data_IF_979016481594
#
_entry.id   IF_979016481594
#
_cell.length_a   1.000
_cell.length_b   1.000
_cell.length_c   1.000
_cell.angle_alpha   90.00
_cell.angle_beta   90.00
_cell.angle_gamma   90.00
#
_symmetry.space_group_name_H-M   'P 1'
#
loop_
_entity.id
_entity.type
_entity.pdbx_description
1 polymer ?
#
# COMPACT_ATOMS: atom_id res chain seq x y z
N UNK A 1 1.20 15.63 -6.61
CA UNK A 1 2.46 14.68 -6.74
C UNK A 1 2.74 13.45 -6.26
N UNK A 2 3.14 12.73 -6.91
CA UNK A 2 2.79 11.44 -6.97
C UNK A 2 3.35 10.78 -5.47
N UNK A 3 2.47 10.57 -4.76
CA UNK A 3 3.02 10.06 -3.52
C UNK A 3 3.49 8.69 -2.67
N UNK A 4 5.00 8.49 -3.03
CA UNK A 4 5.42 7.58 -2.64
C UNK A 4 5.93 6.85 -1.70
N UNK A 5 5.18 5.96 -0.94
CA UNK A 5 5.08 5.26 0.22
C UNK A 5 5.66 4.20 0.43
N UNK A 6 6.63 4.41 1.14
CA UNK A 6 7.43 3.22 1.83
C UNK A 6 7.33 2.23 2.75
N UNK A 7 7.09 1.00 2.82
CA UNK A 7 6.69 0.44 3.55
C UNK A 7 7.30 -1.01 3.91
N UNK A 8 8.27 -0.87 3.57
CA UNK A 8 9.94 -1.55 4.01
C UNK A 8 10.07 -1.69 5.76
N UNK A 9 10.04 -2.96 5.88
CA UNK A 9 10.15 -3.20 7.45
C UNK A 9 9.44 -2.86 8.33
N UNK A 10 7.91 -2.55 7.56
CA UNK A 10 6.55 -2.17 8.17
C UNK A 10 5.93 -3.79 8.37
N UNK A 11 5.84 -4.40 10.04
CA UNK A 11 4.96 -4.97 10.11
C UNK A 11 3.78 -4.87 10.58
N UNK A 12 2.72 -5.57 10.04
CA UNK A 12 1.43 -5.34 9.88
C UNK A 12 0.93 -4.98 11.87
N UNK A 13 -0.26 -4.26 11.76
CA UNK A 13 -0.76 -3.48 10.80
C UNK A 13 -0.26 -2.26 9.97
N UNK A 14 0.84 -1.80 10.65
CA UNK A 14 1.81 -0.83 9.57
C UNK A 14 1.25 -0.29 8.28
N UNK A 15 1.76 -1.30 7.49
CA UNK A 15 2.09 -0.86 6.00
C UNK A 15 0.08 -0.42 5.54
N UNK A 16 -0.80 -1.51 5.81
CA UNK A 16 -1.94 -0.92 5.69
C UNK A 16 -3.00 -0.12 5.61
N UNK A 17 -1.95 1.00 7.13
CA UNK A 17 -2.58 2.13 7.70
C UNK A 17 -2.26 2.82 6.82
N UNK A 18 -0.77 2.95 6.50
CA UNK A 18 -0.28 3.98 5.88
C UNK A 18 -0.87 4.07 4.16
N UNK A 19 -1.01 3.07 3.70
CA UNK A 19 -1.67 2.76 2.29
C UNK A 19 -2.90 3.30 2.46
N UNK A 20 -3.85 3.19 3.62
CA UNK A 20 -5.05 3.52 3.29
C UNK A 20 -5.08 4.68 3.36
N UNK A 21 -4.08 5.83 4.12
CA UNK A 21 -4.13 7.25 4.59
C UNK A 21 -3.52 8.09 3.15
N UNK A 22 -3.01 6.85 2.52
CA UNK A 22 -2.17 7.43 1.45
C UNK A 22 -3.09 7.12 0.05
N UNK A 23 -3.46 6.38 0.05
CA UNK A 23 -4.99 6.09 -1.39
C UNK A 23 -6.12 6.82 -1.20
N UNK A 24 -6.35 7.71 -0.20
CA UNK A 24 -7.33 8.53 0.66
C UNK A 24 -7.01 9.89 -0.69
N UNK A 25 -5.67 10.58 -1.06
CA UNK A 25 -5.67 11.41 -1.24
C UNK A 25 -5.36 11.40 -3.36
N UNK A 26 -4.86 10.20 -3.55
CA UNK A 26 -4.63 9.69 -5.18
C UNK A 26 -4.18 8.43 -4.85
N UNK A 27 -3.48 8.19 -5.95
CA UNK A 27 -2.58 7.50 -6.66
C UNK A 27 -1.20 7.47 -5.83
N UNK A 28 -0.82 6.32 -5.28
CA UNK A 28 0.08 6.48 -4.66
C UNK A 28 1.06 4.88 -4.78
N UNK A 29 2.25 5.15 -5.20
CA UNK A 29 3.68 4.48 -5.44
C UNK A 29 3.88 3.48 -4.07
N UNK A 30 3.69 2.17 -3.78
CA UNK A 30 3.94 1.73 -2.61
C UNK A 30 5.26 0.88 -2.80
N UNK A 31 6.39 0.96 -2.36
CA UNK A 31 7.61 0.11 -2.01
C UNK A 31 7.65 -0.70 -0.71
N UNK A 32 7.61 -2.18 -1.03
CA UNK A 32 7.52 -2.94 -0.28
C UNK A 32 8.33 -4.35 -0.65
N UNK A 33 9.35 -4.44 0.10
CA UNK A 33 10.38 -5.34 0.10
C UNK A 33 10.00 -6.43 0.78
N UNK A 34 8.86 -6.43 1.29
CA UNK A 34 8.74 -8.29 1.91
C UNK A 34 7.43 -8.84 1.14
N UNK A 35 7.25 -10.00 0.47
CA UNK A 35 6.26 -10.48 -0.44
C UNK A 35 5.33 -10.74 0.53
N UNK A 36 5.07 -11.03 1.95
CA UNK A 36 4.18 -11.04 2.81
C UNK A 36 2.94 -8.97 2.59
N UNK A 37 3.82 -8.28 2.28
CA UNK A 37 3.17 -7.16 2.46
C UNK A 37 2.74 -6.70 1.16
N UNK A 38 2.99 -6.74 0.20
CA UNK A 38 2.81 -6.87 -0.97
C UNK A 38 1.74 -7.16 -1.22
N UNK A 39 1.81 -8.90 -1.26
CA UNK A 39 0.12 -9.09 -1.50
C UNK A 39 -0.74 -8.61 -0.23
N UNK A 40 -0.94 -8.75 0.82
CA UNK A 40 -1.97 -7.93 1.54
C UNK A 40 -2.30 -6.88 1.10
N UNK A 41 -1.12 -5.90 0.54
CA UNK A 41 -1.77 -4.61 0.10
C UNK A 41 -2.38 -4.62 -1.33
N UNK A 42 -1.68 -5.68 -1.85
CA UNK A 42 -2.57 -5.83 -3.47
C UNK A 42 -4.43 -6.31 -2.83
N UNK A 43 -4.09 -7.61 -1.85
CA UNK A 43 -5.67 -8.16 -1.42
C UNK A 43 -6.19 -6.67 -0.91
N UNK A 44 -5.88 -5.85 -0.26
CA UNK A 44 -6.35 -4.74 0.30
C UNK A 44 -7.09 -3.34 -0.91
N UNK A 45 -6.00 -3.57 -1.72
CA UNK A 45 -6.39 -2.22 -2.82
C UNK A 45 -7.72 -3.14 -3.87
N UNK A 46 -7.03 -4.41 -3.93
CA UNK A 46 -8.52 -4.93 -4.78
C UNK A 46 -9.78 -5.02 -4.35
N UNK A 47 -9.63 -5.32 -3.11
CA UNK A 47 -10.83 -4.99 -1.99
C UNK A 47 -11.58 -3.46 -2.36
N UNK A 48 -10.74 -2.69 -2.11
CA UNK A 48 -11.43 -1.41 -1.96
C UNK A 48 -11.55 -0.99 -3.91
N UNK A 49 -11.14 -1.91 -4.87
CA UNK A 49 -11.74 -1.63 -6.19
C UNK A 49 -10.54 -0.71 -6.80
N UNK A 50 -9.45 -0.78 -6.26
CA UNK A 50 -8.06 0.03 -6.28
C UNK A 50 -7.37 -0.95 -7.79
N UNK A 51 -7.11 0.37 -8.50
CA UNK A 51 -5.64 -0.11 -9.88
C UNK A 51 -4.72 -0.37 -9.78
N UNK A 52 -3.93 -1.53 -9.26
CA UNK A 52 -2.86 -1.62 -8.82
C UNK A 52 -1.88 -2.09 -10.02
N UNK A 53 -0.89 -1.23 -10.65
CA UNK A 53 -0.02 -1.73 -11.59
C UNK A 53 1.28 -1.58 -10.92
#
# INVERSE_FOLDING_TARGET
MANTLDVRGLSCPLPLLRTQAALADSSVRILAAEPGVKEKIIKYARSQKLHVE
#
